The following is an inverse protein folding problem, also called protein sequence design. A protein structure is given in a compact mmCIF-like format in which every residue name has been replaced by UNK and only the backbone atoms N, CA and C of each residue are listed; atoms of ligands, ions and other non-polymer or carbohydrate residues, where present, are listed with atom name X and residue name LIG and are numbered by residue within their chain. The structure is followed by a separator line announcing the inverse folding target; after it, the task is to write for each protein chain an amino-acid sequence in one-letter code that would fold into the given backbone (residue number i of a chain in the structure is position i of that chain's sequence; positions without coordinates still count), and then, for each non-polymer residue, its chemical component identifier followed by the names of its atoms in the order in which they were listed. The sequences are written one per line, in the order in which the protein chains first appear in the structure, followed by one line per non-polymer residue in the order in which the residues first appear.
data_IF_190105048756
#
_entry.id   IF_190105048756
#
_cell.length_a   1.000
_cell.length_b   1.000
_cell.length_c   1.000
_cell.angle_alpha   90.00
_cell.angle_beta   90.00
_cell.angle_gamma   90.00
#
_symmetry.space_group_name_H-M   'P 1'
#
loop_
_entity.id
_entity.type
_entity.pdbx_description
1 polymer ?
#
# COMPACT_ATOMS: atom_id res chain seq x y z
N UNK A 1 4.08 14.94 26.98
CA UNK A 1 4.96 14.31 25.82
C UNK A 1 4.54 14.03 24.61
N UNK A 2 5.68 14.64 23.60
CA UNK A 2 4.76 14.40 22.15
C UNK A 2 4.46 13.15 21.95
N UNK A 3 3.16 12.47 21.30
CA UNK A 3 2.96 11.47 21.08
C UNK A 3 3.71 11.35 19.44
N UNK A 4 4.51 10.36 19.28
CA UNK A 4 5.47 10.11 18.10
C UNK A 4 4.20 10.07 17.02
N UNK A 5 3.56 10.81 15.93
CA UNK A 5 2.43 10.90 14.64
C UNK A 5 2.90 9.25 14.29
N UNK A 6 1.95 8.30 13.84
CA UNK A 6 2.57 6.87 13.01
C UNK A 6 2.87 7.32 11.97
N UNK A 7 3.72 6.57 11.16
CA UNK A 7 3.76 7.06 9.56
C UNK A 7 2.55 5.89 9.00
N UNK A 8 1.85 6.44 7.91
CA UNK A 8 1.01 6.03 7.50
C UNK A 8 1.00 5.80 6.08
N UNK A 9 0.41 4.51 5.37
CA UNK A 9 0.70 4.44 3.78
C UNK A 9 -0.58 3.80 3.72
N UNK A 10 -1.38 4.84 2.54
CA UNK A 10 -2.74 4.51 1.77
C UNK A 10 -2.43 4.15 0.65
N UNK A 11 -2.64 3.07 -0.07
CA UNK A 11 -2.62 2.39 -1.14
C UNK A 11 -3.89 2.20 -1.85
N UNK A 12 -4.28 2.69 -2.88
CA UNK A 12 -5.18 2.65 -3.91
C UNK A 12 -4.86 1.53 -4.88
N UNK A 13 -5.61 0.73 -5.16
CA UNK A 13 -5.05 -0.58 -6.05
C UNK A 13 -6.24 -0.94 -7.47
N UNK A 14 -6.10 -1.13 -8.45
CA UNK A 14 -7.00 -1.95 -9.30
C UNK A 14 -6.49 -3.50 -10.13
N UNK A 15 -7.11 -3.54 -10.78
CA UNK A 15 -7.28 -4.72 -11.54
C UNK A 15 -7.50 -4.75 -12.73
N UNK A 16 -6.89 -5.42 -14.00
CA UNK A 16 -7.46 -5.03 -15.05
C UNK A 16 -9.04 -6.04 -15.52
N UNK A 17 -9.97 -5.44 -15.49
CA UNK A 17 -11.26 -6.29 -15.46
C UNK A 17 -11.53 -6.91 -16.71
N UNK A 18 -10.82 -7.00 -17.18
CA UNK A 18 -10.76 -7.70 -19.32
C UNK A 18 -10.03 -8.90 -18.96
N UNK A 19 -9.09 -9.24 -18.32
CA UNK A 19 -8.19 -10.00 -18.18
C UNK A 19 -8.87 -10.50 -16.68
N UNK A 20 -9.23 -12.20 -16.21
CA UNK A 20 -9.68 -12.46 -14.96
C UNK A 20 -8.53 -13.12 -14.56
N UNK A 21 -8.10 -12.70 -13.18
CA UNK A 21 -6.69 -12.89 -12.43
C UNK A 21 -5.59 -11.83 -12.40
N UNK A 22 -6.01 -10.93 -13.27
CA UNK A 22 -4.70 -10.19 -13.52
C UNK A 22 -4.30 -9.48 -12.27
N UNK A 23 -3.30 -9.13 -12.19
CA UNK A 23 -2.78 -9.10 -11.29
C UNK A 23 -2.87 -7.59 -10.59
N UNK A 24 -2.79 -7.36 -9.44
CA UNK A 24 -3.18 -5.89 -8.75
C UNK A 24 -2.29 -5.17 -9.06
N UNK A 25 -2.79 -3.68 -9.09
CA UNK A 25 -1.29 -2.40 -9.50
C UNK A 25 -2.13 -1.65 -8.81
N UNK A 26 -1.02 -0.78 -8.31
CA UNK A 26 -1.42 0.75 -7.91
C UNK A 26 -1.77 1.45 -8.72
N UNK A 27 -2.60 1.91 -8.31
CA UNK A 27 -3.29 3.59 -8.88
C UNK A 27 -2.42 4.48 -8.30
N UNK A 28 -2.73 4.56 -7.27
CA UNK A 28 -2.03 5.92 -5.91
C UNK A 28 -1.54 5.35 -4.90
N UNK A 29 -0.95 6.03 -4.18
CA UNK A 29 0.15 6.07 -2.99
C UNK A 29 -0.20 7.08 -2.07
N UNK A 30 -0.11 7.65 -1.05
CA UNK A 30 -0.41 8.66 -0.36
C UNK A 30 0.31 8.09 1.30
N UNK A 31 1.29 8.93 1.61
CA UNK A 31 2.03 8.11 2.91
C UNK A 31 2.03 9.89 3.42
N UNK A 32 1.64 9.34 4.78
CA UNK A 32 1.47 10.48 6.00
C UNK A 32 2.39 9.97 6.59
N UNK A 33 3.40 11.45 7.02
CA UNK A 33 4.60 11.35 8.38
C UNK A 33 5.82 11.68 7.23
N UNK A 34 7.12 11.25 7.86
CA UNK A 34 8.24 11.55 7.49
C UNK A 34 8.77 10.03 6.51
N UNK A 35 8.39 9.13 6.74
CA UNK A 35 9.00 7.89 5.97
C UNK A 35 8.49 8.03 4.51
N UNK A 36 9.72 7.20 4.28
CA UNK A 36 10.17 7.85 2.54
C UNK A 36 10.50 5.62 2.22
N UNK A 37 9.10 4.68 2.17
CA UNK A 37 9.45 3.21 2.40
C UNK A 37 9.62 3.17 0.68
N UNK A 38 10.19 2.21 0.86
CA UNK A 38 10.11 1.01 -0.90
C UNK A 38 10.17 1.78 -1.99
N UNK A 39 10.54 3.17 -2.05
CA UNK A 39 10.80 3.74 -3.26
C UNK A 39 10.73 3.15 -4.91
N UNK A 40 10.89 1.83 -4.53
CA UNK A 40 10.86 1.62 -6.29
C UNK A 40 10.04 1.00 -6.12
N UNK A 41 9.18 0.07 -5.81
CA UNK A 41 7.88 -0.83 -5.48
C UNK A 41 6.38 0.21 -5.20
N UNK A 42 6.59 1.34 -4.47
CA UNK A 42 5.22 1.41 -4.01
C UNK A 42 4.98 3.11 -5.22
N UNK A 43 4.97 2.86 -6.13
CA UNK A 43 4.45 3.59 -7.09
C UNK A 43 3.42 3.67 -8.36
N UNK A 44 2.89 4.18 -8.84
CA UNK A 44 1.93 4.11 -9.79
C UNK A 44 1.93 2.90 -10.79
N UNK A 45 1.61 2.10 -11.19
CA UNK A 45 1.50 1.06 -11.83
C UNK A 45 2.13 -0.69 -11.71
N UNK A 46 2.95 0.09 -10.49
CA UNK A 46 3.67 -1.32 -9.69
C UNK A 46 2.76 -2.64 -9.11
N UNK A 47 3.36 -3.48 -8.95
CA UNK A 47 2.32 -4.82 -8.47
C UNK A 47 2.45 -4.37 -6.96
N UNK A 48 1.27 -4.50 -6.63
CA UNK A 48 0.74 -4.38 -4.93
C UNK A 48 0.99 -5.89 -4.11
N UNK A 49 1.56 -6.97 -4.72
CA UNK A 49 1.87 -7.73 -3.87
C UNK A 49 3.67 -7.54 -3.61
N UNK A 50 4.26 -6.94 -4.60
CA UNK A 50 5.76 -6.24 -4.83
C UNK A 50 5.71 -5.02 -3.53
N UNK A 51 5.16 -4.47 -3.38
CA UNK A 51 4.99 -3.18 -2.19
C UNK A 51 4.48 -3.76 -0.94
N UNK A 52 3.68 -4.57 -1.05
CA UNK A 52 3.12 -4.73 0.15
C UNK A 52 4.59 -5.91 0.64
N UNK A 53 4.95 -6.54 -0.01
CA UNK A 53 6.03 -7.54 0.33
C UNK A 53 7.47 -6.21 1.07
N UNK A 54 7.47 -4.89 0.28
CA UNK A 54 8.53 -4.45 0.40
C UNK A 54 8.03 -3.88 2.49
N UNK A 55 6.35 -3.28 2.43
CA UNK A 55 6.18 -2.01 3.01
C UNK A 55 6.40 -3.45 4.94
N UNK A 56 6.14 -4.81 4.41
CA UNK A 56 6.01 -5.62 5.76
C UNK A 56 6.91 -6.58 5.82
N UNK A 57 8.02 -6.20 5.21
CA UNK A 57 9.68 -6.74 5.24
C UNK A 57 10.09 -6.09 7.05
N UNK A 58 10.67 -6.83 7.92
CA UNK A 58 10.64 -6.43 9.44
C UNK A 58 11.53 -5.15 9.12
N UNK A 59 12.75 -4.62 8.41
CA UNK A 59 13.43 -3.42 8.12
C UNK A 59 12.20 -2.18 8.03
N UNK A 60 11.27 -2.49 7.21
CA UNK A 60 10.92 -1.35 6.86
C UNK A 60 9.46 -1.71 7.85
N UNK A 61 8.73 -2.19 8.47
CA UNK A 61 7.94 -2.29 9.72
C UNK A 61 6.71 -2.10 9.57
N UNK A 62 6.00 -1.44 8.73
CA UNK A 62 4.69 -1.85 8.03
C UNK A 62 3.45 -2.77 8.30
N UNK A 63 2.39 -2.73 9.11
CA UNK A 63 1.51 -3.56 9.08
C UNK A 63 0.04 -3.30 8.83
N UNK A 64 -0.62 -3.92 7.95
CA UNK A 64 -2.11 -3.71 7.41
C UNK A 64 -2.68 -3.55 8.51
N UNK A 65 -3.20 -2.16 8.79
CA UNK A 65 -4.60 -1.77 9.81
C UNK A 65 -6.09 -1.69 9.05
N UNK A 66 -6.17 -1.39 7.75
CA UNK A 66 -7.22 -1.80 6.69
C UNK A 66 -7.22 -1.98 5.55
N UNK A 67 -8.27 -3.35 5.38
CA UNK A 67 -8.13 -3.52 3.67
C UNK A 67 -9.78 -3.83 3.30
N UNK A 68 -10.36 -2.93 2.45
CA UNK A 68 -11.50 -2.51 1.84
C UNK A 68 -11.21 -3.33 -0.12
N UNK A 69 -12.28 -3.60 -0.04
CA UNK A 69 -12.48 -3.33 -1.47
C UNK A 69 -13.83 -2.71 -1.68
N UNK A 70 -13.64 -1.52 -3.22
CA UNK A 70 -14.55 -0.35 -3.37
C UNK A 70 -15.49 -1.51 -4.90
N UNK A 71 -14.85 -2.59 -5.32
CA UNK A 71 -15.33 -3.23 -6.07
C UNK A 71 -14.67 -4.94 -5.97
N UNK A 72 -14.93 -5.65 -7.30
CA UNK A 72 -14.43 -7.29 -7.53
C UNK A 72 -12.85 -6.81 -8.12
N UNK A 73 -12.63 -5.59 -8.62
CA UNK A 73 -11.47 -5.05 -9.20
C UNK A 73 -10.81 -3.69 -9.05
N UNK A 74 -11.27 -3.47 -7.81
CA UNK A 74 -10.19 -2.29 -7.48
C UNK A 74 -10.47 -2.49 -5.98
N UNK A 75 -9.93 -1.55 -4.79
CA UNK A 75 -10.10 -0.98 -3.61
C UNK A 75 -8.90 -0.30 -2.99
N UNK A 76 -8.92 -0.39 -1.66
CA UNK A 76 -7.62 0.50 -1.00
C UNK A 76 -7.30 -0.13 0.32
N UNK A 77 -5.80 -0.25 0.59
CA UNK A 77 -5.41 -0.19 1.76
C UNK A 77 -4.36 0.67 2.68
N UNK A 78 -4.89 0.63 3.90
CA UNK A 78 -3.95 1.35 5.03
C UNK A 78 -3.22 0.81 5.86
N UNK A 79 -1.78 1.08 6.01
CA UNK A 79 -0.71 0.52 6.48
C UNK A 79 -0.19 1.78 7.16
N UNK A 80 0.41 1.16 8.93
CA UNK A 80 0.74 1.42 9.58
C UNK A 80 2.26 1.13 10.23
N UNK A 81 3.14 1.94 10.94
CA UNK A 81 4.34 2.04 11.29
C UNK A 81 4.06 2.70 12.63
N UNK A 82 4.66 2.26 13.85
CA UNK A 82 4.89 2.78 14.85
C UNK A 82 6.11 3.15 15.64
#
# INVERSE_FOLDING_TARGET
MATRQPDLVLITWSRNPLVPGSARRIVSVRIIGNASPCRQDLRPGALLSIALACLRDNDVGFRIVHRQKTSSISGFLLLERH
#
